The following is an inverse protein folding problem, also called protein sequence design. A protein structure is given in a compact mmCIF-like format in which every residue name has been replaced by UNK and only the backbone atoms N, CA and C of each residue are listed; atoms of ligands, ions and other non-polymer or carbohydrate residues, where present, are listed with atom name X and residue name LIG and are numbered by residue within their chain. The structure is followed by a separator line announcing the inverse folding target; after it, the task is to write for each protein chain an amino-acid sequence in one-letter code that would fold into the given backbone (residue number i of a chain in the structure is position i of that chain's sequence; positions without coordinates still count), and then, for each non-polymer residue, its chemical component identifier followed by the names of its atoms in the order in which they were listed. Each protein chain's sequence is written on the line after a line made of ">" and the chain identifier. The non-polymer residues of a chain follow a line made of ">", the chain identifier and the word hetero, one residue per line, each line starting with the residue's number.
data_IF_509177118564
#
_entry.id   IF_509177118564
#
_cell.length_a   1.000
_cell.length_b   1.000
_cell.length_c   1.000
_cell.angle_alpha   90.00
_cell.angle_beta   90.00
_cell.angle_gamma   90.00
#
_symmetry.space_group_name_H-M   'P 1'
#
loop_
_entity.id
_entity.type
_entity.pdbx_description
1 polymer ?
#
# COMPACT_ATOMS: atom_id res chain seq x y z
N UNK A 1 0.43 -4.66 23.60
CA UNK A 1 -0.26 -5.11 22.03
C UNK A 1 0.70 -4.42 20.80
N UNK A 2 0.95 -4.85 20.02
CA UNK A 2 1.73 -4.91 18.87
C UNK A 2 1.04 -3.98 17.99
N UNK A 3 1.59 -2.76 17.49
CA UNK A 3 0.87 -1.77 17.07
C UNK A 3 1.66 -1.60 15.45
N UNK A 4 1.52 -1.19 14.18
CA UNK A 4 1.90 -0.88 13.12
C UNK A 4 1.08 0.22 12.20
N UNK A 5 1.30 1.44 11.18
CA UNK A 5 0.99 2.34 10.71
C UNK A 5 1.16 2.28 9.78
N UNK A 6 -0.16 2.11 8.71
CA UNK A 6 -0.34 1.62 7.19
C UNK A 6 -0.33 3.43 6.46
N UNK A 7 0.16 3.60 5.68
CA UNK A 7 1.11 4.97 4.65
C UNK A 7 0.59 4.38 3.31
N UNK A 8 -0.21 5.22 2.56
CA UNK A 8 -0.77 4.39 1.29
C UNK A 8 -0.45 6.06 0.39
N UNK A 9 0.41 6.18 -0.33
CA UNK A 9 0.82 6.93 -1.56
C UNK A 9 0.55 7.18 -2.64
N UNK A 10 0.00 8.17 -3.67
CA UNK A 10 -0.64 8.33 -4.40
C UNK A 10 -1.74 7.24 -5.13
N UNK A 11 -2.23 7.68 -6.02
CA UNK A 11 -3.32 6.52 -6.67
C UNK A 11 -3.49 5.27 -6.14
N UNK A 12 -1.79 5.09 -6.83
CA UNK A 12 -1.85 3.34 -6.39
C UNK A 12 -2.04 2.96 -5.40
N UNK A 13 -1.20 3.53 -4.23
CA UNK A 13 -0.80 3.11 -3.22
C UNK A 13 -2.21 3.68 -2.28
N UNK A 14 -3.01 4.25 -2.22
CA UNK A 14 -4.24 4.92 -2.04
C UNK A 14 -5.60 3.37 -2.16
N UNK A 15 -5.84 3.45 -3.94
CA UNK A 15 -6.34 2.23 -4.24
C UNK A 15 -6.38 1.24 -4.13
N UNK A 16 -4.97 0.33 -3.80
CA UNK A 16 -4.78 -0.83 -2.98
C UNK A 16 -4.99 -0.72 -1.74
N UNK A 17 -4.93 0.24 -1.18
CA UNK A 17 -4.73 0.39 0.34
C UNK A 17 -6.57 0.21 0.59
N UNK A 18 -7.12 0.95 -0.01
CA UNK A 18 -8.96 1.01 0.03
C UNK A 18 -9.30 -0.75 -0.25
N UNK A 19 -8.37 -1.02 -0.97
CA UNK A 19 -9.34 -2.80 -0.96
C UNK A 19 -8.70 -3.80 0.21
N UNK A 20 -7.06 -3.40 0.16
CA UNK A 20 -6.84 -4.49 1.47
C UNK A 20 -8.02 -3.79 2.88
N UNK A 21 -8.07 -2.40 3.48
CA UNK A 21 -8.87 -2.08 4.22
C UNK A 21 -10.80 -2.85 4.68
N UNK A 22 -11.25 -2.61 2.77
CA UNK A 22 -12.16 -3.75 2.81
C UNK A 22 -12.68 -4.94 3.11
N UNK A 23 -11.07 -5.45 2.77
CA UNK A 23 -10.67 -6.96 3.00
C UNK A 23 -10.68 -7.02 4.56
N UNK A 24 -9.71 -6.04 5.36
CA UNK A 24 -9.35 -6.09 6.90
C UNK A 24 -10.79 -6.57 7.81
N UNK A 25 -11.76 -5.42 7.36
CA UNK A 25 -12.99 -5.24 7.46
C UNK A 25 -13.59 -6.48 7.50
N UNK A 26 -14.28 -6.89 6.63
CA UNK A 26 -14.60 -7.95 6.06
C UNK A 26 -14.07 -9.43 7.20
N UNK A 27 -13.11 -9.86 7.53
CA UNK A 27 -12.31 -10.83 8.09
C UNK A 27 -12.36 -10.42 9.54
N UNK A 28 -12.41 -8.60 9.97
CA UNK A 28 -12.54 -8.99 11.23
C UNK A 28 -14.10 -8.38 11.51
N UNK A 29 -14.99 -8.67 10.83
CA UNK A 29 -16.34 -8.80 11.19
C UNK A 29 -16.78 -7.42 11.50
N UNK A 30 -15.82 -5.59 11.02
CA UNK A 30 -15.90 -4.54 11.21
C UNK A 30 -16.80 -4.11 10.52
N UNK A 31 -17.78 -3.38 10.38
CA UNK A 31 -18.69 -2.40 9.24
C UNK A 31 -18.32 -1.05 9.10
N UNK A 32 -18.73 -0.66 7.55
CA UNK A 32 -17.91 0.25 7.22
C UNK A 32 -18.16 1.69 7.84
N UNK A 33 -18.90 2.17 8.75
CA UNK A 33 -18.92 3.07 9.77
C UNK A 33 -18.20 2.67 11.07
N UNK A 34 -17.70 1.92 11.16
CA UNK A 34 -17.28 1.44 12.58
C UNK A 34 -18.44 0.81 13.51
N UNK A 35 -19.72 0.71 12.96
CA UNK A 35 -20.82 0.63 13.79
C UNK A 35 -22.09 0.74 12.98
N UNK A 36 -22.70 -0.46 12.79
CA UNK A 36 -23.68 -1.62 11.91
C UNK A 36 -24.81 -0.62 11.99
N UNK A 37 -25.97 -0.02 11.44
CA UNK A 37 -25.28 0.44 9.51
C UNK A 37 -26.11 1.31 8.90
N UNK A 38 -25.96 2.28 7.83
CA UNK A 38 -26.85 2.72 7.06
C UNK A 38 -25.75 4.15 5.85
N UNK A 39 -26.06 3.70 4.66
CA UNK A 39 -26.20 4.53 3.78
C UNK A 39 -25.43 5.54 3.44
N UNK A 40 -24.53 5.44 1.78
CA UNK A 40 -24.37 6.51 0.67
C UNK A 40 -24.09 7.84 0.79
N UNK A 41 -23.70 8.92 -0.13
CA UNK A 41 -22.97 8.33 -1.26
C UNK A 41 -21.97 9.85 -1.77
N UNK A 42 -21.23 9.92 -2.96
CA UNK A 42 -20.01 9.32 -3.71
C UNK A 42 -19.06 10.32 -3.88
N UNK A 43 -17.78 9.60 -4.36
CA UNK A 43 -17.24 9.85 -5.43
C UNK A 43 -15.60 10.63 -5.00
N UNK A 44 -14.62 10.12 -5.57
CA UNK A 44 -13.48 10.98 -6.40
C UNK A 44 -11.89 10.26 -5.61
N UNK A 45 -11.39 9.12 -5.77
CA UNK A 45 -10.13 8.68 -5.03
C UNK A 45 -9.90 9.07 -3.63
N UNK A 46 -9.64 10.29 -3.53
CA UNK A 46 -9.41 10.82 -1.89
C UNK A 46 -10.55 10.63 -1.28
N UNK A 47 -11.32 11.57 -1.73
CA UNK A 47 -12.71 11.67 -1.98
C UNK A 47 -13.61 10.55 -1.77
N UNK A 48 -12.73 9.46 -2.72
CA UNK A 48 -13.37 8.06 -2.10
C UNK A 48 -13.37 7.57 -1.12
N UNK A 49 -12.18 7.82 -0.50
CA UNK A 49 -11.67 7.56 0.89
C UNK A 49 -12.96 8.46 1.88
N UNK A 50 -13.30 9.17 1.77
CA UNK A 50 -14.15 10.46 2.86
C UNK A 50 -15.50 10.37 2.34
N UNK A 51 -16.11 9.34 0.91
CA UNK A 51 -17.39 9.75 0.77
C UNK A 51 -17.70 7.80 0.13
N UNK A 52 -16.91 7.23 0.04
CA UNK A 52 -17.42 5.54 -0.12
C UNK A 52 -17.94 5.24 0.86
N UNK A 53 -17.89 3.39 0.66
CA UNK A 53 -18.91 2.62 1.94
C UNK A 53 -18.18 2.93 3.45
N UNK A 54 -16.79 2.75 3.31
CA UNK A 54 -15.77 3.17 4.42
C UNK A 54 -15.17 4.30 4.78
N UNK A 55 -16.11 5.86 4.42
CA UNK A 55 -16.10 6.95 4.80
C UNK A 55 -15.41 7.37 6.46
N UNK A 56 -16.22 6.26 6.99
CA UNK A 56 -16.45 6.97 8.71
C UNK A 56 -15.56 6.23 9.66
N UNK A 57 -14.53 5.09 8.50
CA UNK A 57 -13.91 4.69 9.38
C UNK A 57 -12.25 5.02 9.54
N UNK A 58 -12.52 6.05 9.17
CA UNK A 58 -10.75 6.74 8.76
C UNK A 58 -11.34 8.39 9.75
N UNK A 59 -10.36 8.50 10.25
CA UNK A 59 -10.11 10.06 11.25
C UNK A 59 -10.64 11.03 9.72
N UNK A 60 -10.97 11.87 9.97
CA UNK A 60 -10.49 13.16 8.61
C UNK A 60 -9.30 13.98 8.49
N UNK A 61 -8.99 14.15 9.33
CA UNK A 61 -7.36 14.39 9.73
C UNK A 61 -5.97 13.31 9.04
N UNK A 62 -6.45 12.07 9.16
CA UNK A 62 -6.01 10.91 8.66
C UNK A 62 -5.63 11.12 6.80
N UNK A 63 -6.77 11.49 6.17
CA UNK A 63 -6.85 12.07 4.88
C UNK A 63 -6.21 12.87 4.54
N UNK A 64 -5.13 13.32 3.59
CA UNK A 64 -4.77 14.33 3.36
C UNK A 64 -4.19 14.55 1.73
N UNK A 65 -4.34 15.43 1.45
CA UNK A 65 -4.56 15.90 -0.03
C UNK A 65 -3.97 17.76 -0.13
N UNK A 66 -2.82 17.62 -1.63
CA UNK A 66 -2.27 18.28 -2.04
C UNK A 66 -3.21 19.54 -2.68
N UNK A 67 -2.92 20.61 -3.06
CA UNK A 67 -3.70 21.70 -4.00
C UNK A 67 -3.76 21.11 -5.45
N UNK A 68 -2.01 20.55 -5.83
CA UNK A 68 -1.88 20.27 -6.75
C UNK A 68 -1.58 18.48 -7.06
N UNK A 69 -1.20 17.75 -8.01
CA UNK A 69 -0.59 16.87 -8.02
C UNK A 69 0.90 16.74 -8.58
N UNK A 70 2.01 15.32 -8.47
CA UNK A 70 2.94 15.50 -8.83
C UNK A 70 2.94 15.41 -10.36
N UNK A 71 2.24 15.39 -11.36
CA UNK A 71 2.21 15.13 -13.30
C UNK A 71 3.10 14.53 -13.36
N UNK A 72 3.07 13.23 -13.16
CA UNK A 72 4.00 12.03 -13.19
C UNK A 72 5.15 12.24 -12.72
N UNK A 73 5.64 13.19 -12.60
CA UNK A 73 7.48 13.83 -12.59
C UNK A 73 8.11 13.26 -11.13
N UNK A 74 8.61 12.54 -10.79
CA UNK A 74 9.74 11.89 -9.26
C UNK A 74 9.81 13.57 -8.85
N UNK A 75 10.53 14.32 -9.62
CA UNK A 75 10.92 15.42 -9.66
C UNK A 75 10.36 16.61 -8.76
N UNK A 76 8.89 16.98 -9.25
CA UNK A 76 7.63 17.28 -8.59
C UNK A 76 7.49 16.68 -7.03
N UNK A 77 7.22 15.41 -6.90
CA UNK A 77 6.90 14.43 -5.78
C UNK A 77 8.14 14.32 -4.85
N UNK A 78 9.35 14.53 -4.65
CA UNK A 78 10.40 15.02 -4.01
C UNK A 78 10.67 16.44 -3.65
N UNK A 79 10.75 17.00 -4.52
CA UNK A 79 11.51 18.31 -4.65
C UNK A 79 10.62 19.52 -4.12
N UNK A 80 9.58 19.66 -4.72
CA UNK A 80 8.76 20.92 -4.92
C UNK A 80 7.70 20.64 -3.96
N UNK A 81 6.70 20.27 -4.52
CA UNK A 81 5.03 19.74 -4.38
C UNK A 81 5.07 18.82 -3.05
N UNK A 82 6.32 18.14 -2.80
CA UNK A 82 6.01 16.88 -1.59
C UNK A 82 6.77 17.83 -0.35
N UNK A 83 7.48 18.64 -0.36
CA UNK A 83 7.73 19.73 0.73
C UNK A 83 6.83 20.34 1.32
N UNK A 84 5.58 21.24 0.34
CA UNK A 84 5.13 21.55 0.99
C UNK A 84 4.01 20.83 1.74
N UNK A 85 3.86 19.49 2.24
CA UNK A 85 2.91 18.11 2.77
C UNK A 85 3.74 17.67 3.37
N UNK A 86 5.11 17.31 2.69
CA UNK A 86 5.88 16.60 3.86
C UNK A 86 5.67 16.52 5.62
N UNK A 87 5.76 18.28 6.21
CA UNK A 87 5.82 18.29 7.54
C UNK A 87 4.53 17.96 8.34
N UNK A 88 3.15 18.59 7.24
CA UNK A 88 1.59 17.96 7.42
C UNK A 88 2.13 16.53 7.93
N UNK A 89 2.40 15.64 6.84
CA UNK A 89 2.14 13.81 6.91
C UNK A 89 3.07 13.67 8.24
N UNK A 90 4.15 14.61 8.61
CA UNK A 90 4.78 13.47 9.62
C UNK A 90 4.62 14.01 10.53
N UNK A 91 3.71 15.29 11.16
CA UNK A 91 2.68 15.66 12.22
C UNK A 91 1.64 14.32 12.56
N UNK A 92 1.23 14.03 11.37
CA UNK A 92 -0.06 13.09 11.49
C UNK A 92 0.40 11.75 11.93
N UNK A 93 1.31 11.89 11.20
CA UNK A 93 2.42 10.11 11.32
C UNK A 93 2.62 10.20 13.45
N UNK A 94 3.29 11.42 13.59
CA UNK A 94 3.68 11.24 14.79
C UNK A 94 2.42 11.18 15.87
N UNK A 95 1.13 11.83 15.84
CA UNK A 95 -0.63 11.92 16.44
C UNK A 95 -0.26 10.36 16.53
N UNK A 96 0.18 9.66 15.58
CA UNK A 96 -0.68 8.02 15.69
C UNK A 96 0.55 7.48 15.95
N UNK A 97 1.56 7.39 16.03
CA UNK A 97 2.76 7.20 16.76
C UNK A 97 2.65 6.86 18.73
N UNK A 98 2.33 8.16 18.91
CA UNK A 98 1.77 8.79 20.14
C UNK A 98 1.28 8.04 20.96
N UNK A 99 0.08 7.48 19.87
CA UNK A 99 -1.04 6.95 20.35
C UNK A 99 -0.82 5.59 20.62
N UNK A 100 0.58 4.85 19.73
CA UNK A 100 0.74 3.57 20.21
C UNK A 100 1.89 3.36 20.94
N UNK A 101 0.87 2.65 22.33
CA UNK A 101 1.86 1.91 23.36
C UNK A 101 3.01 0.63 22.84
N UNK A 102 3.16 0.61 21.45
CA UNK A 102 3.82 -0.60 21.04
C UNK A 102 4.15 -0.85 19.73
N UNK A 103 4.56 0.53 18.81
CA UNK A 103 4.60 0.71 17.32
C UNK A 103 6.09 -0.12 16.98
N UNK A 104 5.78 -0.93 15.73
CA UNK A 104 6.61 -1.66 15.22
C UNK A 104 7.68 -1.28 14.39
N UNK A 105 6.61 -0.69 13.56
CA UNK A 105 6.76 -0.29 12.21
C UNK A 105 5.82 0.46 11.35
N UNK A 106 6.01 0.50 10.02
CA UNK A 106 4.72 1.16 9.21
C UNK A 106 5.01 0.29 7.97
N UNK A 107 3.71 -0.06 7.21
CA UNK A 107 3.33 -0.49 5.87
C UNK A 107 3.55 1.20 4.76
N UNK A 108 4.59 0.92 3.78
CA UNK A 108 4.27 1.74 2.86
C UNK A 108 3.96 1.34 1.76
N UNK A 109 2.48 1.89 1.03
CA UNK A 109 1.97 0.91 0.15
C UNK A 109 2.22 2.58 -1.00
N UNK A 110 2.96 2.14 -2.17
CA UNK A 110 3.02 3.32 -3.11
C UNK A 110 3.27 2.33 -4.70
N UNK A 111 3.14 3.34 -5.51
CA UNK A 111 3.41 2.98 -7.45
C UNK A 111 4.75 3.88 -7.49
N UNK A 112 5.72 3.42 -7.84
CA UNK A 112 7.09 3.54 -8.26
C UNK A 112 6.98 4.39 -9.38
N UNK A 113 6.20 3.59 -10.49
CA UNK A 113 5.66 4.54 -12.22
C UNK A 113 5.11 5.96 -11.67
N UNK A 114 4.37 6.18 -11.00
CA UNK A 114 3.07 7.04 -10.76
C UNK A 114 4.36 8.81 -9.57
N UNK A 115 4.30 9.57 -10.20
CA UNK A 115 5.26 11.08 -9.49
C UNK A 115 5.03 11.33 -8.26
N UNK A 116 3.42 11.38 -7.94
CA UNK A 116 3.71 11.35 -6.23
C UNK A 116 3.70 9.92 -5.41
N UNK A 117 3.68 8.95 -5.87
CA UNK A 117 4.08 7.12 -5.43
C UNK A 117 5.64 7.21 -5.14
N UNK A 118 5.95 7.45 -6.06
CA UNK A 118 7.86 7.63 -6.62
C UNK A 118 8.78 8.96 -5.44
N UNK A 119 7.85 10.20 -5.48
CA UNK A 119 8.72 11.10 -5.30
C UNK A 119 8.36 11.45 -3.74
N UNK A 120 7.23 11.70 -3.57
CA UNK A 120 6.76 11.85 -1.99
C UNK A 120 6.84 10.60 -1.41
N UNK A 121 7.00 9.08 -1.71
CA UNK A 121 7.19 8.59 -1.32
C UNK A 121 8.69 8.16 -0.79
N UNK A 122 9.72 8.04 -2.04
CA UNK A 122 11.17 8.64 -1.75
C UNK A 122 11.18 9.52 -0.45
N UNK A 123 10.79 10.65 -0.44
CA UNK A 123 10.98 12.03 0.40
C UNK A 123 10.53 11.67 1.90
N UNK A 124 9.62 10.77 2.48
CA UNK A 124 8.50 10.64 3.09
C UNK A 124 9.67 9.22 3.87
N UNK A 125 9.97 8.21 3.15
CA UNK A 125 10.44 7.39 3.67
C UNK A 125 12.19 7.89 4.25
N UNK A 126 12.75 8.68 3.60
CA UNK A 126 14.06 9.72 3.76
C UNK A 126 13.76 10.16 5.47
N UNK A 127 12.81 10.67 5.35
CA UNK A 127 11.95 11.75 7.07
C UNK A 127 11.91 10.47 8.12
N UNK A 128 10.90 9.53 7.38
CA UNK A 128 11.04 8.45 8.92
C UNK A 128 12.09 7.40 9.09
N UNK A 129 12.90 7.56 8.52
CA UNK A 129 14.46 6.97 8.86
C UNK A 129 15.20 7.66 9.20
N UNK A 130 15.23 9.07 9.50
CA UNK A 130 15.98 10.09 10.65
C UNK A 130 14.86 9.86 11.84
N UNK A 131 13.36 10.19 11.84
CA UNK A 131 12.61 10.26 12.95
C UNK A 131 12.51 8.78 13.58
N UNK A 132 11.88 7.83 12.94
CA UNK A 132 11.83 6.31 13.46
C UNK A 132 12.90 5.85 12.70
N UNK A 133 14.55 6.16 13.11
CA UNK A 133 15.31 4.44 11.91
C UNK A 133 15.52 3.47 13.01
N UNK A 134 14.81 3.39 14.00
CA UNK A 134 14.69 2.03 14.84
C UNK A 134 13.22 1.45 14.39
N UNK A 135 12.37 1.82 13.65
CA UNK A 135 11.77 1.44 13.49
C UNK A 135 11.23 0.69 12.04
N UNK A 136 10.53 -0.67 11.86
CA UNK A 136 11.00 -1.80 10.90
C UNK A 136 9.86 -0.48 9.52
N UNK A 137 10.41 -0.86 8.10
CA UNK A 137 9.28 0.10 6.95
C UNK A 137 9.30 -1.15 6.10
N UNK A 138 7.96 -2.04 6.24
CA UNK A 138 7.50 -2.57 4.89
C UNK A 138 6.87 -2.20 3.91
N UNK A 139 7.48 -1.95 2.58
CA UNK A 139 6.87 -1.51 1.47
C UNK A 139 6.30 -2.58 0.58
N UNK A 140 5.09 -1.92 0.31
CA UNK A 140 4.22 -3.17 -1.06
C UNK A 140 4.15 -1.48 -2.61
N UNK A 141 5.27 -2.31 -3.15
CA UNK A 141 5.59 -1.58 -4.25
C UNK A 141 4.99 -1.65 -5.28
N UNK A 142 4.13 -1.38 -6.24
CA UNK A 142 3.65 -1.67 -7.24
C UNK A 142 4.32 -1.08 -8.52
N UNK A 143 4.85 -2.08 -9.32
CA UNK A 143 5.78 -1.76 -10.33
C UNK A 143 4.66 -1.52 -11.80
N UNK A 144 5.48 -0.41 -12.71
CA UNK A 144 4.90 -0.42 -13.53
C UNK A 144 4.54 -1.56 -14.88
N UNK A 145 3.51 -1.96 -15.94
CA UNK A 145 3.69 -2.53 -17.04
C UNK A 145 3.63 -1.72 -17.90
N UNK A 146 4.45 -2.22 -19.34
CA UNK A 146 4.07 -1.86 -20.32
C UNK A 146 2.68 -2.21 -21.31
N UNK A 147 1.69 -3.08 -20.45
CA UNK A 147 0.23 -3.35 -21.05
C UNK A 147 -0.40 -2.61 -19.99
N UNK A 148 0.03 -1.84 -19.00
CA UNK A 148 -1.13 -1.17 -18.08
C UNK A 148 -0.82 0.23 -17.94
N UNK A 149 0.28 0.64 -18.21
CA UNK A 149 1.31 1.80 -18.55
C UNK A 149 0.18 3.12 -18.64
N UNK A 150 0.40 4.11 -17.66
CA UNK A 150 -0.44 5.41 -17.95
C UNK A 150 0.78 6.62 -18.00
N UNK A 151 2.08 6.43 -18.12
CA UNK A 151 3.07 7.47 -18.40
C UNK A 151 3.90 6.56 -18.85
N UNK A 152 5.03 7.59 -20.08
CA UNK A 152 5.85 6.94 -20.55
C UNK A 152 7.03 6.87 -19.77
N UNK A 153 6.79 8.53 -18.98
CA UNK A 153 8.22 8.91 -17.49
C UNK A 153 8.08 7.65 -16.55
N UNK A 154 7.26 6.25 -16.46
CA UNK A 154 7.26 4.98 -15.56
C UNK A 154 8.52 4.85 -15.34
N UNK A 155 9.19 4.75 -16.33
CA UNK A 155 11.09 4.07 -16.04
C UNK A 155 11.79 4.98 -15.12
N UNK A 156 11.45 6.33 -15.72
CA UNK A 156 12.32 7.27 -15.00
C UNK A 156 12.04 7.41 -13.58
N UNK A 157 10.77 7.45 -13.37
CA UNK A 157 10.14 7.67 -11.93
C UNK A 157 10.49 6.48 -10.85
N UNK A 158 10.51 4.94 -11.52
CA UNK A 158 10.92 3.77 -11.10
C UNK A 158 12.72 3.80 -10.58
N UNK A 159 13.35 4.15 -11.14
CA UNK A 159 14.72 3.94 -11.45
C UNK A 159 15.35 4.90 -10.18
N UNK A 160 14.30 6.34 -9.94
CA UNK A 160 14.47 7.13 -9.26
C UNK A 160 14.07 6.61 -7.82
N UNK A 161 12.92 6.63 -7.92
CA UNK A 161 11.74 5.86 -6.80
C UNK A 161 13.03 4.27 -5.79
N UNK A 162 13.72 2.99 -6.80
CA UNK A 162 13.80 2.19 -6.36
C UNK A 162 15.40 3.07 -5.48
N UNK A 163 16.02 3.87 -5.82
CA UNK A 163 17.38 4.49 -5.16
C UNK A 163 17.00 4.82 -3.92
N UNK A 164 15.84 5.31 -3.92
CA UNK A 164 15.51 5.76 -2.20
C UNK A 164 14.90 4.54 -1.32
N UNK A 165 14.40 3.54 -2.24
CA UNK A 165 13.79 2.49 -1.50
C UNK A 165 14.90 1.16 -0.96
N UNK A 166 16.10 1.29 -1.42
CA UNK A 166 17.23 0.73 -1.28
C UNK A 166 17.77 1.05 -0.10
N UNK A 167 17.80 2.31 0.54
CA UNK A 167 18.30 3.17 1.63
C UNK A 167 17.32 3.41 2.93
N UNK A 168 16.49 2.78 2.49
CA UNK A 168 15.03 3.47 3.52
C UNK A 168 13.89 2.54 3.93
N UNK A 169 13.75 1.36 2.72
CA UNK A 169 13.09 0.01 3.05
C UNK A 169 14.19 -1.04 3.96
N UNK A 170 13.49 -1.56 4.89
CA UNK A 170 13.59 -2.93 5.17
C UNK A 170 13.55 -4.23 4.47
N UNK A 171 12.09 -3.81 3.97
CA UNK A 171 11.68 -4.96 3.05
C UNK A 171 10.80 -4.99 1.78
N UNK A 172 10.94 -4.57 0.88
CA UNK A 172 9.90 -4.46 0.07
C UNK A 172 9.73 -5.62 -0.96
N UNK A 173 7.98 -5.89 -0.98
CA UNK A 173 7.43 -6.71 -1.49
C UNK A 173 6.64 -6.01 -3.03
N UNK A 174 7.43 -6.87 -3.93
CA UNK A 174 7.16 -6.27 -5.21
C UNK A 174 6.06 -6.60 -6.21
N UNK A 175 4.92 -5.73 -6.42
CA UNK A 175 3.47 -6.34 -7.01
C UNK A 175 3.44 -5.73 -8.72
N UNK A 176 3.82 -6.73 -9.50
CA UNK A 176 3.99 -6.20 -10.86
C UNK A 176 2.37 -6.13 -10.96
N UNK A 177 1.92 -5.63 -11.81
CA UNK A 177 1.13 -5.41 -12.29
C UNK A 177 0.41 -6.06 -13.93
N UNK A 178 1.76 -6.25 -14.45
CA UNK A 178 1.65 -7.35 -15.58
C UNK A 178 1.39 -8.60 -15.14
N UNK A 179 2.19 -9.36 -14.18
CA UNK A 179 1.82 -10.94 -13.72
C UNK A 179 0.40 -10.71 -13.00
N UNK A 180 -0.08 -9.82 -12.28
CA UNK A 180 -1.46 -9.35 -11.44
C UNK A 180 -2.37 -9.77 -12.56
N UNK A 181 -2.27 -8.90 -13.77
CA UNK A 181 -3.39 -8.56 -15.27
C UNK A 181 -3.46 -9.91 -15.54
N UNK A 182 -2.29 -10.63 -15.63
CA UNK A 182 -2.12 -12.12 -16.37
C UNK A 182 -2.66 -13.22 -15.73
N UNK A 183 -3.00 -13.30 -14.40
CA UNK A 183 -3.52 -14.36 -13.29
C UNK A 183 -4.90 -13.79 -13.66
N UNK A 184 -5.40 -13.22 -13.56
CA UNK A 184 -6.73 -12.31 -13.66
C UNK A 184 -7.15 -12.51 -14.63
N UNK A 185 -6.70 -12.75 -16.02
CA UNK A 185 -6.56 -13.30 -17.36
C UNK A 185 -7.59 -14.65 -17.60
N UNK A 186 -5.96 -15.46 -17.15
CA UNK A 186 -5.51 -16.76 -17.38
C UNK A 186 -6.81 -18.11 -16.23
N UNK A 187 -6.55 -17.57 -14.64
CA UNK A 187 -7.43 -17.74 -13.69
C UNK A 187 -8.44 -17.38 -13.22
N UNK A 188 -8.80 -16.53 -13.05
CA UNK A 188 -10.29 -15.93 -13.14
C UNK A 188 -11.31 -15.62 -14.53
N UNK A 189 -10.61 -16.00 -15.74
CA UNK A 189 -11.36 -15.91 -16.71
C UNK A 189 -11.64 -14.52 -16.96
N UNK A 190 -11.17 -13.30 -16.51
CA UNK A 190 -11.43 -12.31 -17.00
C UNK A 190 -10.88 -11.63 -17.98
N UNK A 191 -11.37 -11.43 -19.04
CA UNK A 191 -11.08 -10.84 -20.90
C UNK A 191 -10.33 -9.51 -20.27
N UNK A 192 -10.54 -9.09 -19.55
CA UNK A 192 -10.37 -7.63 -19.62
C UNK A 192 -10.34 -6.98 -18.33
N UNK A 193 -9.45 -7.32 -17.02
CA UNK A 193 -9.12 -6.98 -15.81
C UNK A 193 -8.68 -5.51 -15.56
N UNK A 194 -9.48 -5.03 -15.01
CA UNK A 194 -9.68 -3.70 -14.31
C UNK A 194 -9.04 -3.36 -13.18
N UNK A 195 -8.51 -2.30 -12.86
CA UNK A 195 -7.62 -1.90 -11.63
C UNK A 195 -8.41 -2.41 -9.98
N UNK A 196 -9.67 -2.32 -10.21
CA UNK A 196 -10.73 -2.74 -9.32
C UNK A 196 -10.38 -4.53 -8.92
N UNK A 197 -10.10 -5.70 -10.47
CA UNK A 197 -9.99 -6.45 -10.39
C UNK A 197 -8.30 -6.74 -9.28
N UNK A 198 -7.34 -6.23 -9.95
CA UNK A 198 -5.77 -6.12 -10.09
C UNK A 198 -5.40 -5.97 -8.17
N UNK A 199 -6.60 -4.70 -8.01
CA UNK A 199 -6.39 -4.16 -6.79
C UNK A 199 -6.93 -5.33 -5.29
N UNK A 200 -8.28 -5.71 -5.82
CA UNK A 200 -8.38 -7.42 -5.19
C UNK A 200 -8.11 -8.03 -4.62
N UNK A 201 -6.86 -9.02 -6.12
CA UNK A 201 -5.97 -9.90 -5.78
C UNK A 201 -5.02 -9.51 -5.21
N UNK A 202 -4.07 -8.38 -4.99
CA UNK A 202 -3.41 -7.54 -4.35
C UNK A 202 -3.59 -7.68 -3.09
N UNK A 203 -5.16 -6.99 -2.73
CA UNK A 203 -5.22 -6.98 -1.22
C UNK A 203 -5.28 -8.29 -0.76
N UNK A 204 -5.93 -9.50 -1.39
CA UNK A 204 -5.57 -10.85 -1.19
C UNK A 204 -3.76 -11.83 -0.43
N UNK A 205 -3.39 -11.43 -1.27
CA UNK A 205 -1.71 -11.59 -1.10
C UNK A 205 -1.46 -10.25 0.14
N UNK A 206 -1.49 -9.01 0.29
CA UNK A 206 -1.27 -8.23 1.01
C UNK A 206 -2.12 -8.84 2.51
N UNK A 207 -2.94 -9.42 2.74
CA UNK A 207 -3.72 -10.11 3.65
C UNK A 207 -3.12 -11.23 4.65
N UNK A 208 -2.67 -12.06 3.31
CA UNK A 208 -2.15 -13.08 3.91
C UNK A 208 -0.77 -13.04 4.41
N UNK A 209 0.48 -11.83 3.72
CA UNK A 209 1.33 -11.20 4.34
C UNK A 209 1.52 -10.86 5.50
N UNK A 210 0.25 -10.22 6.05
CA UNK A 210 -0.32 -9.49 6.97
C UNK A 210 -1.12 -9.52 8.68
N UNK A 211 -1.50 -10.99 7.63
CA UNK A 211 -2.31 -12.17 8.80
C UNK A 211 -1.66 -12.30 10.21
N UNK A 212 -0.41 -13.02 10.28
CA UNK A 212 0.46 -13.17 11.57
C UNK A 212 0.50 -11.49 12.41
N UNK A 213 0.28 -10.71 11.62
CA UNK A 213 0.41 -9.06 12.54
C UNK A 213 -0.89 -8.85 13.24
N UNK A 214 -2.29 -9.54 12.80
CA UNK A 214 -3.93 -9.33 13.05
C UNK A 214 -4.65 -10.35 13.44
N UNK A 215 -4.04 -11.74 13.62
CA UNK A 215 -4.14 -12.58 14.28
C UNK A 215 -3.53 -13.40 14.92
N UNK A 216 -3.99 -14.04 16.12
CA UNK A 216 -2.85 -15.17 16.86
C UNK A 216 -3.12 -16.58 16.10
N UNK A 217 -1.67 -17.41 15.61
CA UNK A 217 -1.71 -18.37 15.08
C UNK A 217 -0.31 -19.03 15.21
N UNK A 218 -0.22 -20.28 14.68
CA UNK A 218 0.97 -21.28 15.53
C UNK A 218 2.28 -20.23 14.92
N UNK A 219 2.64 -19.23 14.14
CA UNK A 219 3.94 -18.45 13.64
C UNK A 219 3.26 -16.90 13.92
N UNK A 220 3.60 -16.68 14.86
CA UNK A 220 3.06 -14.82 15.14
C UNK A 220 4.21 -14.01 14.34
N UNK A 221 4.81 -14.26 13.37
CA UNK A 221 5.84 -13.55 12.11
C UNK A 221 5.74 -12.08 12.47
N UNK A 222 6.77 -11.17 13.15
CA UNK A 222 6.34 -10.17 13.25
C UNK A 222 7.22 -8.68 12.20
N UNK A 223 7.05 -7.87 12.33
CA UNK A 223 7.56 -6.74 11.14
C UNK A 223 8.97 -7.04 10.93
N UNK A 224 9.54 -7.20 11.93
CA UNK A 224 10.89 -7.36 12.51
C UNK A 224 11.88 -8.92 12.12
N UNK A 225 10.95 -9.82 12.04
CA UNK A 225 11.12 -11.13 11.63
C UNK A 225 10.85 -11.53 10.21
N UNK A 226 10.25 -10.42 9.68
CA UNK A 226 9.98 -10.57 8.13
C UNK A 226 11.77 -10.41 7.94
N UNK A 227 11.98 -9.11 8.38
CA UNK A 227 13.90 -8.81 7.40
C UNK A 227 14.68 -10.09 8.42
N UNK A 228 14.78 -10.66 9.05
CA UNK A 228 15.36 -11.89 9.78
C UNK A 228 15.38 -12.53 8.73
N UNK A 229 14.15 -13.43 8.28
CA UNK A 229 13.63 -14.29 7.96
C UNK A 229 13.75 -14.53 6.08
N UNK A 230 13.85 -13.46 5.82
CA UNK A 230 13.45 -13.19 4.27
C UNK A 230 14.99 -11.93 3.29
N UNK A 231 15.74 -10.96 4.32
CA UNK A 231 16.75 -10.46 3.93
C UNK A 231 18.33 -11.05 4.35
N UNK A 232 18.99 -11.95 3.48
CA UNK A 232 20.24 -12.17 4.01
C UNK A 232 21.27 -11.00 3.71
N UNK A 233 21.20 -10.07 3.12
CA UNK A 233 22.25 -8.71 2.64
C UNK A 233 20.82 -7.79 2.95
N UNK A 234 21.23 -6.73 3.36
CA UNK A 234 20.61 -5.52 3.65
C UNK A 234 20.03 -4.73 2.53
N UNK A 235 20.78 -5.07 1.11
CA UNK A 235 20.22 -4.05 0.04
C UNK A 235 19.50 -5.58 -0.83
N UNK A 236 19.71 -6.61 -0.59
CA UNK A 236 18.80 -7.67 -1.18
C UNK A 236 17.69 -8.16 -0.26
N UNK A 237 16.93 -6.79 -0.17
CA UNK A 237 15.39 -6.91 0.36
C UNK A 237 14.13 -6.56 -0.57
N UNK A 238 14.28 -7.06 -1.87
CA UNK A 238 13.03 -6.82 -2.55
C UNK A 238 12.75 -8.32 -3.14
N UNK A 239 11.44 -8.50 -2.35
CA UNK A 239 10.73 -9.70 -2.19
C UNK A 239 9.43 -10.01 -3.72
N UNK A 240 9.58 -11.21 -3.98
CA UNK A 240 8.55 -11.48 -4.72
C UNK A 240 7.53 -12.37 -3.92
N UNK A 241 6.69 -12.21 -4.49
CA UNK A 241 5.08 -12.77 -3.60
C UNK A 241 4.75 -14.08 -4.53
N UNK A 242 4.18 -15.05 -4.45
CA UNK A 242 3.41 -15.90 -4.49
C UNK A 242 2.43 -16.48 -4.20
N UNK A 243 0.90 -16.22 -4.79
CA UNK A 243 -0.45 -16.73 -4.20
C UNK A 243 -0.89 -17.83 -4.73
N UNK A 244 -1.33 -19.23 -4.27
CA UNK A 244 -2.53 -19.98 -4.50
C UNK A 244 -2.83 -20.56 -3.51
N UNK A 245 -4.49 -21.42 -3.41
CA UNK A 245 -5.08 -21.14 -4.97
C UNK A 245 -5.91 -19.61 -5.79
N UNK A 246 -5.95 -19.80 -7.01
CA UNK A 246 -6.54 -18.58 -7.18
C UNK A 246 -7.77 -19.08 -8.58
N UNK A 247 -8.63 -18.88 -8.43
CA UNK A 247 -9.81 -19.87 -9.10
C UNK A 247 -10.98 -19.16 -9.15
N UNK A 248 -11.60 -19.08 -10.57
CA UNK A 248 -12.77 -18.16 -10.77
C UNK A 248 -13.98 -18.57 -9.80
N UNK A 249 -15.05 -18.05 -9.46
CA UNK A 249 -16.11 -18.44 -8.68
C UNK A 249 -16.88 -19.81 -8.99
N UNK A 250 -16.91 -19.62 -11.05
CA UNK A 250 -17.94 -20.88 -11.25
C UNK A 250 -16.88 -22.07 -11.60
N UNK A 251 -15.81 -22.09 -11.51
CA UNK A 251 -14.82 -23.39 -11.34
C UNK A 251 -14.99 -23.65 -9.67
N UNK A 252 -14.88 -22.98 -8.94
CA UNK A 252 -15.01 -23.03 -7.56
C UNK A 252 -16.34 -23.49 -6.85
N UNK A 253 -17.73 -23.75 -7.57
CA UNK A 253 -18.74 -24.20 -7.61
C UNK A 253 -18.88 -25.53 -8.57
N UNK A 254 -17.88 -26.08 -9.18
CA UNK A 254 -17.92 -27.46 -9.83
C UNK A 254 -17.10 -28.04 -9.64
N UNK A 255 -16.74 -28.47 -8.58
CA UNK A 255 -15.73 -29.24 -8.42
C UNK A 255 -16.28 -29.63 -7.04
#
# INVERSE_FOLDING_TARGET
>A
MRKVISIHLGQGGIQTGNACWELYCLEHGIQFDGQMPSDKTIGGVCDEVRTGTYRQLYHPEQIMSGREDAANNYGRGNYTIGKEIVDLVLDRIRKLADNCTGLQGFLVFNAVGGGTGSGLGALLLERLSVDYGRKSKLGFTIYPSPQVSTAVVEPYNSVLSTHSLLEHTDVAVMLDNDAIYDICRRSLDIERPTYTNLNRLIAQVISSLTASLRFDGALNVDVTEFQTNLVPYPRIHFMLSSYAPVISAEKAFHE
#
